data_IF_272474753925
#
_entry.id   IF_272474753925
#
_cell.length_a   1.000
_cell.length_b   1.000
_cell.length_c   1.000
_cell.angle_alpha   90.00
_cell.angle_beta   90.00
_cell.angle_gamma   90.00
#
_symmetry.space_group_name_H-M   'P 1'
#
loop_
_entity.id
_entity.type
_entity.pdbx_description
1 polymer ?
#
# COMPACT_ATOMS: atom_id res chain seq x y z
N UNK A 1 -4.26 34.95 -14.15
CA UNK A 1 -3.84 34.30 -12.39
C UNK A 1 -2.29 34.25 -11.98
N UNK A 2 -2.35 34.77 -10.73
CA UNK A 2 -0.80 34.46 -10.06
C UNK A 2 -0.63 33.13 -9.96
N UNK A 3 1.17 32.73 -9.86
CA UNK A 3 1.22 31.08 -9.94
C UNK A 3 1.15 31.01 -8.17
N UNK A 4 0.28 31.69 -7.48
CA UNK A 4 -0.38 31.47 -5.65
C UNK A 4 -1.70 31.10 -5.83
N UNK A 5 -2.30 31.51 -7.10
CA UNK A 5 -3.44 31.34 -7.50
C UNK A 5 -3.63 30.03 -7.68
N UNK A 6 -2.95 29.22 -8.51
CA UNK A 6 -3.31 28.50 -9.79
C UNK A 6 -2.58 27.30 -8.74
N UNK A 7 -1.75 27.68 -7.62
CA UNK A 7 -1.36 26.57 -6.74
C UNK A 7 -2.91 25.95 -5.83
N UNK A 8 -3.28 27.04 -5.23
CA UNK A 8 -3.90 27.05 -4.55
C UNK A 8 -5.68 26.34 -4.85
N UNK A 9 -5.46 26.35 -6.24
CA UNK A 9 -6.80 26.20 -7.02
C UNK A 9 -6.65 24.44 -7.71
N UNK A 10 -5.42 24.27 -7.68
CA UNK A 10 -5.18 22.73 -8.47
C UNK A 10 -5.52 21.59 -7.09
N UNK A 11 -6.67 21.21 -7.81
CA UNK A 11 -7.86 20.28 -6.60
C UNK A 11 -6.98 19.11 -6.46
N UNK A 12 -6.26 18.35 -7.60
CA UNK A 12 -5.60 17.19 -7.54
C UNK A 12 -3.93 17.05 -7.52
N UNK A 13 -2.97 15.90 -7.49
CA UNK A 13 -2.21 15.94 -7.32
C UNK A 13 -1.73 15.74 -8.63
N UNK A 14 -2.70 15.56 -10.24
CA UNK A 14 -2.11 15.35 -11.07
C UNK A 14 -2.56 17.12 -11.85
N UNK A 15 -2.99 17.93 -11.17
CA UNK A 15 -3.44 19.37 -11.17
C UNK A 15 -2.00 20.28 -10.83
N UNK A 16 -1.42 19.69 -10.17
CA UNK A 16 0.35 19.81 -9.24
C UNK A 16 0.85 19.42 -10.71
N UNK A 17 1.22 18.07 -10.75
CA UNK A 17 2.05 17.58 -12.01
C UNK A 17 1.99 18.35 -13.03
N UNK A 18 0.71 18.97 -13.96
CA UNK A 18 0.75 19.29 -14.98
C UNK A 18 1.04 20.86 -15.00
N UNK A 19 0.89 21.62 -13.65
CA UNK A 19 1.63 22.70 -13.59
C UNK A 19 3.57 22.97 -13.69
N UNK A 20 3.57 21.31 -13.24
CA UNK A 20 5.35 21.22 -13.28
C UNK A 20 5.63 20.94 -14.27
N UNK A 21 4.88 20.10 -15.32
CA UNK A 21 5.09 20.02 -16.35
C UNK A 21 4.97 20.92 -17.68
N UNK A 22 4.76 21.79 -17.07
CA UNK A 22 4.59 22.95 -18.47
C UNK A 22 6.21 23.85 -19.25
N UNK A 23 7.39 23.57 -18.04
CA UNK A 23 8.14 23.53 -19.05
C UNK A 23 8.93 24.88 -18.40
N UNK A 24 7.83 26.03 -17.44
CA UNK A 24 8.08 27.23 -17.35
C UNK A 24 9.15 27.34 -15.94
N UNK A 25 9.85 28.09 -15.86
CA UNK A 25 11.24 28.68 -15.17
C UNK A 25 11.02 28.90 -13.86
N UNK A 26 10.54 28.14 -12.81
CA UNK A 26 10.40 28.89 -11.35
C UNK A 26 11.25 29.36 -10.60
N UNK A 27 10.58 30.24 -10.16
CA UNK A 27 11.40 30.82 -9.08
C UNK A 27 12.00 29.90 -7.56
N UNK A 28 12.47 30.61 -6.82
CA UNK A 28 13.20 29.82 -5.58
C UNK A 28 12.05 29.98 -4.77
N UNK A 29 11.21 30.67 -5.06
CA UNK A 29 9.97 30.89 -3.59
C UNK A 29 8.96 29.96 -4.00
N UNK A 30 8.50 29.91 -5.80
CA UNK A 30 7.81 29.40 -6.19
C UNK A 30 7.83 27.70 -6.04
N UNK A 31 9.10 27.32 -6.00
CA UNK A 31 9.84 25.80 -5.82
C UNK A 31 9.46 25.23 -4.22
N UNK A 32 10.18 26.32 -3.68
CA UNK A 32 9.33 26.25 -1.96
C UNK A 32 8.20 25.59 -1.38
N UNK A 33 7.42 27.31 -1.99
CA UNK A 33 5.71 27.00 -2.38
C UNK A 33 5.23 25.66 -2.79
N UNK A 34 5.74 24.98 -3.77
CA UNK A 34 5.31 23.89 -4.33
C UNK A 34 5.13 22.76 -3.80
N UNK A 35 7.18 22.79 -2.90
CA UNK A 35 7.19 21.46 -1.50
C UNK A 35 6.36 21.67 -0.64
N UNK A 36 5.88 22.73 -0.12
CA UNK A 36 5.33 22.79 0.74
C UNK A 36 3.90 22.28 0.87
N UNK A 37 3.36 22.83 -0.32
CA UNK A 37 1.86 22.29 -0.80
C UNK A 37 2.02 20.48 -0.99
N UNK A 38 2.65 19.98 -1.43
CA UNK A 38 3.21 18.99 -1.69
C UNK A 38 3.13 17.74 -0.25
N UNK A 39 3.93 18.46 0.34
CA UNK A 39 4.10 18.18 2.29
C UNK A 39 2.48 18.48 2.98
N UNK A 40 2.06 19.51 3.04
CA UNK A 40 0.38 19.61 3.27
C UNK A 40 -0.66 18.69 2.91
N UNK A 41 -0.26 18.59 1.72
CA UNK A 41 -1.23 17.39 0.84
C UNK A 41 -0.42 16.35 1.42
N UNK A 42 0.30 16.05 1.42
CA UNK A 42 0.91 14.20 2.38
C UNK A 42 0.15 14.25 3.47
N UNK A 43 0.02 15.28 4.53
CA UNK A 43 -0.16 15.18 5.53
C UNK A 43 -1.52 15.05 5.90
N UNK A 44 -2.31 15.79 4.66
CA UNK A 44 -3.78 15.97 5.02
C UNK A 44 -4.15 14.26 4.49
N UNK A 45 -3.36 13.29 3.87
CA UNK A 45 -4.28 12.16 3.29
C UNK A 45 -3.90 10.95 4.36
N UNK A 46 -2.55 11.47 5.14
CA UNK A 46 -2.25 10.54 6.74
C UNK A 46 -2.67 11.26 7.27
N UNK A 47 -3.22 11.87 7.59
CA UNK A 47 -4.39 12.23 8.62
C UNK A 47 -5.94 11.38 7.85
N UNK A 48 -6.06 11.23 6.95
CA UNK A 48 -7.62 10.94 6.30
C UNK A 48 -7.32 9.19 6.20
N UNK A 49 -6.13 9.04 5.91
CA UNK A 49 -5.82 7.73 6.11
C UNK A 49 -5.83 6.67 7.44
N UNK A 50 -5.33 7.50 8.33
CA UNK A 50 -5.51 7.41 10.12
C UNK A 50 -6.80 7.62 10.31
N UNK A 51 -7.21 8.61 9.95
CA UNK A 51 -9.05 8.96 10.35
C UNK A 51 -9.96 7.58 10.20
N UNK A 52 -9.45 7.19 8.59
CA UNK A 52 -10.29 5.82 8.41
C UNK A 52 -10.29 4.80 8.80
N UNK A 53 -8.54 4.53 9.62
CA UNK A 53 -7.82 3.19 10.13
C UNK A 53 -8.71 3.23 11.30
N UNK A 54 -8.84 4.23 12.02
CA UNK A 54 -9.48 4.49 13.51
C UNK A 54 -11.18 4.20 13.83
N UNK A 55 -11.80 4.60 11.98
CA UNK A 55 -13.09 4.06 11.88
C UNK A 55 -13.39 2.43 11.73
N UNK A 56 -12.51 2.35 10.67
CA UNK A 56 -12.40 0.61 11.01
C UNK A 56 -12.06 -0.34 11.89
N UNK A 57 -11.26 -0.04 12.35
CA UNK A 57 -10.72 -0.69 14.28
C UNK A 57 -12.39 -0.25 15.23
N UNK A 58 -12.75 0.98 14.99
CA UNK A 58 -13.99 0.73 15.70
C UNK A 58 -15.00 0.12 15.52
N UNK A 59 -14.93 -0.36 14.62
CA UNK A 59 -15.72 -1.50 13.85
C UNK A 59 -15.84 -2.73 13.76
N UNK A 60 -14.38 -3.07 14.03
CA UNK A 60 -13.61 -4.81 13.88
C UNK A 60 -14.59 -5.26 15.16
N UNK A 61 -14.52 -6.98 15.44
CA UNK A 61 -14.50 -6.89 16.51
C UNK A 61 -13.71 -8.37 16.59
N UNK A 62 -14.29 -9.11 17.39
CA UNK A 62 -13.67 -10.90 17.68
C UNK A 62 -14.70 -11.44 16.88
N UNK A 63 -13.82 -12.65 16.06
CA UNK A 63 -14.04 -13.41 15.24
C UNK A 63 -14.17 -12.33 13.92
N UNK A 64 -14.05 -11.00 13.69
CA UNK A 64 -13.68 -10.57 12.00
C UNK A 64 -11.70 -11.00 11.79
N UNK A 65 -12.34 -11.49 10.01
CA UNK A 65 -10.73 -11.66 9.77
C UNK A 65 -10.06 -10.51 8.79
N UNK A 66 -8.72 -10.34 8.98
CA UNK A 66 -7.69 -8.98 8.25
C UNK A 66 -6.86 -9.15 7.45
N UNK A 67 -7.01 -8.84 6.89
CA UNK A 67 -5.06 -8.33 6.40
C UNK A 67 -4.56 -7.15 5.94
N UNK A 68 -3.07 -7.61 6.76
CA UNK A 68 -2.00 -6.63 6.57
C UNK A 68 -1.31 -7.12 5.50
N UNK A 69 -1.18 -6.55 4.14
CA UNK A 69 -0.36 -7.19 3.40
C UNK A 69 0.72 -5.86 3.31
N UNK A 70 2.28 -6.21 3.10
CA UNK A 70 3.03 -5.32 3.42
C UNK A 70 3.36 -4.95 5.28
N UNK A 71 2.62 -5.36 6.01
CA UNK A 71 2.85 -5.48 7.09
C UNK A 71 4.06 -4.56 8.08
N UNK A 72 5.21 -4.58 7.20
CA UNK A 72 6.66 -4.08 7.91
C UNK A 72 6.80 -4.78 9.16
N UNK A 73 6.95 -3.34 9.97
CA UNK A 73 7.08 -3.66 11.51
C UNK A 73 5.74 -3.46 12.48
N UNK A 74 5.34 -3.12 11.47
CA UNK A 74 3.60 -3.80 12.08
C UNK A 74 2.86 -2.50 13.05
N UNK A 75 3.15 -1.33 12.04
CA UNK A 75 2.77 -0.04 12.54
C UNK A 75 1.16 0.02 12.41
N UNK A 76 0.16 -0.62 11.46
CA UNK A 76 -0.62 -0.78 10.99
C UNK A 76 -1.27 -2.13 11.71
N UNK A 77 -1.02 -3.56 11.81
CA UNK A 77 -0.98 -4.10 12.52
C UNK A 77 -1.11 -4.10 14.01
N UNK A 78 -0.75 -3.24 14.71
CA UNK A 78 -0.86 -3.06 15.75
C UNK A 78 -2.36 -2.70 16.19
N UNK A 79 -3.01 -1.57 15.76
CA UNK A 79 -3.81 -0.68 15.94
C UNK A 79 -5.26 -1.69 15.56
N UNK A 80 -5.04 -2.78 14.48
CA UNK A 80 -5.99 -4.11 13.71
C UNK A 80 -5.91 -5.14 14.93
N UNK A 81 -4.51 -5.19 15.66
CA UNK A 81 -4.59 -6.42 16.55
C UNK A 81 -5.70 -6.00 18.08
N UNK A 82 -5.15 -5.03 18.37
CA UNK A 82 -5.64 -4.48 19.39
C UNK A 82 -7.35 -4.72 19.91
N UNK A 83 -8.37 -4.75 18.38
CA UNK A 83 -9.89 -5.03 18.26
C UNK A 83 -9.96 -6.22 18.67
N UNK A 84 -9.17 -7.27 18.50
CA UNK A 84 -9.04 -8.53 19.06
C UNK A 84 -9.72 -9.47 17.59
N UNK A 85 -9.78 -8.79 16.38
CA UNK A 85 -9.90 -9.07 15.33
C UNK A 85 -8.50 -10.44 14.77
N UNK A 86 -8.73 -11.70 14.02
CA UNK A 86 -7.69 -12.44 13.99
C UNK A 86 -7.01 -11.66 12.84
N UNK A 87 -6.03 -10.93 12.87
CA UNK A 87 -5.09 -10.41 11.83
C UNK A 87 -4.20 -11.14 11.44
N UNK A 88 -3.93 -11.37 9.88
CA UNK A 88 -2.85 -12.10 9.16
C UNK A 88 -2.26 -11.06 8.31
N UNK A 89 -0.65 -10.88 9.20
CA UNK A 89 0.38 -9.86 8.39
C UNK A 89 0.88 -10.48 7.53
N UNK A 90 1.60 -9.95 6.21
CA UNK A 90 2.37 -10.37 5.26
C UNK A 90 3.40 -10.07 5.09
N UNK A 91 4.81 -9.89 5.59
CA UNK A 91 6.17 -9.13 5.48
C UNK A 91 7.14 -10.17 4.46
N UNK A 92 7.70 -10.00 3.50
CA UNK A 92 8.32 -10.83 2.57
C UNK A 92 9.68 -10.77 3.20
N UNK A 93 10.06 -9.70 3.71
CA UNK A 93 11.57 -9.21 3.97
C UNK A 93 12.01 -10.25 4.83
N UNK A 94 13.06 -10.89 5.31
CA UNK A 94 13.27 -11.85 6.41
C UNK A 94 14.00 -11.06 7.92
N UNK A 95 14.28 -9.91 7.28
CA UNK A 95 15.31 -8.97 8.57
C UNK A 95 13.44 -8.28 9.47
N UNK A 96 12.92 -7.60 8.38
CA UNK A 96 11.48 -6.81 8.87
C UNK A 96 10.86 -8.01 9.57
N UNK A 97 11.14 -9.87 8.75
CA UNK A 97 9.64 -10.21 9.64
C UNK A 97 9.87 -10.40 10.58
N UNK A 98 11.52 -10.95 11.02
CA UNK A 98 11.85 -10.75 12.82
C UNK A 98 12.18 -10.10 13.48
N UNK A 99 11.88 -8.55 13.04
CA UNK A 99 10.91 -7.53 13.98
C UNK A 99 10.08 -7.84 14.50
N UNK A 100 9.25 -8.28 13.03
CA UNK A 100 7.46 -8.23 13.74
C UNK A 100 7.40 -9.15 14.10
N UNK A 101 7.85 -10.62 14.10
CA UNK A 101 7.63 -11.65 14.72
C UNK A 101 7.63 -11.22 16.43
N UNK A 102 8.97 -10.64 16.83
CA UNK A 102 9.53 -10.38 18.25
C UNK A 102 8.39 -9.02 18.81
N UNK A 103 7.76 -8.60 17.57
CA UNK A 103 6.21 -7.55 18.00
C UNK A 103 5.03 -7.68 18.53
N UNK A 104 4.88 -9.28 17.87
CA UNK A 104 3.68 -9.55 18.18
C UNK A 104 3.72 -10.82 18.82
N UNK A 105 5.09 -11.51 18.94
CA UNK A 105 5.33 -12.91 19.83
C UNK A 105 4.18 -13.19 21.12
N UNK A 106 3.15 -12.26 21.89
CA UNK A 106 2.95 -12.40 22.48
C UNK A 106 0.99 -11.77 22.14
N UNK A 107 0.38 -11.93 20.96
CA UNK A 107 -0.38 -11.36 20.56
C UNK A 107 -1.24 -12.80 19.38
N UNK A 108 -1.61 -13.57 19.88
CA UNK A 108 -2.09 -14.90 19.71
C UNK A 108 -2.98 -14.94 18.56
N UNK A 109 -3.69 -13.32 18.67
CA UNK A 109 -4.54 -13.42 17.53
C UNK A 109 -4.01 -12.76 16.27
N UNK A 110 -2.95 -12.56 16.00
CA UNK A 110 -2.18 -12.16 15.35
C UNK A 110 -1.39 -13.27 14.29
N UNK A 111 -1.54 -13.48 13.22
CA UNK A 111 -0.92 -14.84 12.39
C UNK A 111 0.28 -14.10 11.60
N UNK A 112 1.59 -14.23 11.82
CA UNK A 112 2.52 -13.23 10.58
C UNK A 112 3.03 -14.58 9.58
N UNK A 113 3.07 -14.12 8.23
CA UNK A 113 3.55 -14.83 7.27
C UNK A 113 4.67 -14.11 5.94
N UNK A 114 5.81 -15.09 6.68
CA UNK A 114 6.91 -14.37 6.19
C UNK A 114 7.07 -14.78 4.81
N UNK A 115 5.99 -13.91 3.88
CA UNK A 115 5.93 -13.82 2.05
C UNK A 115 5.36 -13.01 1.52
N UNK A 116 6.05 -12.48 0.21
CA UNK A 116 5.43 -11.42 -0.61
C UNK A 116 3.82 -11.85 -1.10
N UNK A 117 2.89 -11.31 -1.54
CA UNK A 117 1.97 -11.22 -1.79
C UNK A 117 1.86 -10.90 -2.98
N UNK A 118 1.05 -11.99 -4.13
CA UNK A 118 1.47 -10.79 -5.62
C UNK A 118 0.00 -11.96 -6.54
N UNK A 119 -0.33 -11.75 -7.58
CA UNK A 119 -0.95 -12.32 -8.45
C UNK A 119 -0.70 -14.10 -8.59
N UNK A 120 0.41 -14.45 -8.04
CA UNK A 120 0.45 -15.49 -8.26
C UNK A 120 1.04 -16.49 -6.89
N UNK A 121 1.50 -17.82 -6.81
CA UNK A 121 2.31 -18.06 -6.00
C UNK A 121 3.49 -18.66 -6.75
N UNK A 122 4.68 -18.16 -5.98
CA UNK A 122 6.10 -18.88 -6.26
C UNK A 122 7.12 -18.20 -5.74
N UNK A 123 8.04 -18.07 -6.29
CA UNK A 123 9.48 -17.20 -6.06
C UNK A 123 9.98 -16.10 -6.54
N UNK A 124 9.78 -15.68 -5.59
CA UNK A 124 9.88 -13.39 -5.91
C UNK A 124 11.28 -13.25 -5.71
N UNK A 125 12.12 -12.41 -6.27
CA UNK A 125 13.18 -11.42 -6.05
C UNK A 125 12.48 -9.72 -5.57
N UNK A 126 12.91 -10.02 -3.71
CA UNK A 126 12.86 -8.99 -3.21
C UNK A 126 14.34 -7.75 -3.00
N UNK A 127 13.77 -6.87 -3.87
CA UNK A 127 14.80 -5.40 -3.85
C UNK A 127 14.55 -4.72 -3.01
N UNK A 128 16.13 -5.02 -2.12
CA UNK A 128 15.75 -3.37 -1.09
C UNK A 128 16.16 -2.65 -1.38
N UNK A 129 16.23 -1.09 -0.63
CA UNK A 129 17.00 0.06 -0.65
C UNK A 129 18.44 0.21 -0.43
N UNK A 130 19.48 0.57 -1.23
CA UNK A 130 20.32 0.83 -0.97
C UNK A 130 21.26 0.93 0.27
N UNK A 131 20.72 1.71 0.78
CA UNK A 131 20.84 1.89 2.54
C UNK A 131 20.77 1.04 3.32
N UNK A 132 19.74 0.09 3.02
CA UNK A 132 19.04 -0.88 3.82
C UNK A 132 20.29 -1.76 5.41
N UNK A 133 21.21 -1.80 4.49
CA UNK A 133 22.16 -1.88 5.91
C UNK A 133 22.99 -1.41 6.79
N UNK A 134 22.69 0.40 6.18
CA UNK A 134 23.03 1.35 7.18
C UNK A 134 21.52 1.74 8.27
N UNK A 135 20.04 1.56 7.81
CA UNK A 135 19.25 1.68 8.51
C UNK A 135 18.42 1.14 8.27
N UNK A 136 17.83 0.11 8.64
CA UNK A 136 17.00 -1.16 7.50
C UNK A 136 16.20 -0.47 8.42
N UNK A 137 15.92 -0.49 9.35
CA UNK A 137 14.47 0.18 10.01
C UNK A 137 13.81 1.06 8.98
N UNK A 138 14.16 2.59 8.65
CA UNK A 138 13.81 3.74 7.81
C UNK A 138 13.87 2.83 6.04
N UNK A 139 14.26 1.73 5.78
CA UNK A 139 14.80 1.71 4.57
C UNK A 139 13.92 0.34 4.21
N UNK A 140 13.46 -0.35 5.08
CA UNK A 140 12.34 -1.51 5.04
C UNK A 140 10.85 -0.66 4.14
N UNK A 141 10.57 0.24 4.24
CA UNK A 141 9.45 1.29 4.06
C UNK A 141 9.68 1.03 2.16
N UNK A 142 10.49 0.32 2.15
CA UNK A 142 10.69 1.41 0.36
C UNK A 142 11.62 -0.57 -0.41
N UNK A 143 11.51 -1.49 0.63
CA UNK A 143 11.93 -2.84 -0.72
C UNK A 143 10.31 -2.96 -1.59
N UNK A 144 10.78 -3.71 -2.60
CA UNK A 144 9.88 -3.96 -4.14
C UNK A 144 10.29 -5.10 -4.26
N UNK A 145 9.16 -5.74 -5.13
CA UNK A 145 9.60 -7.04 -5.89
C UNK A 145 8.93 -6.69 -7.19
N UNK A 146 8.98 -5.52 -7.84
CA UNK A 146 9.18 -4.58 -8.99
C UNK A 146 10.07 -3.68 -9.59
N UNK A 147 10.53 -4.61 -10.89
CA UNK A 147 11.84 -4.14 -11.43
C UNK A 147 11.52 -2.62 -11.88
N UNK A 148 12.57 -1.47 -12.26
CA UNK A 148 12.94 -0.47 -12.58
C UNK A 148 12.05 0.59 -11.76
N UNK A 149 11.75 0.27 -10.42
CA UNK A 149 11.85 1.69 -9.79
C UNK A 149 12.47 2.55 -9.41
N UNK A 150 12.62 3.78 -8.56
CA UNK A 150 13.35 4.45 -8.33
C UNK A 150 13.87 4.28 -6.95
N UNK A 151 15.22 4.40 -7.07
CA UNK A 151 16.61 3.76 -6.28
C UNK A 151 16.35 2.63 -5.35
N UNK A 152 16.06 1.95 -6.05
CA UNK A 152 16.18 0.46 -5.99
C UNK A 152 17.60 -0.10 -7.00
N UNK A 153 18.19 -1.08 -5.76
CA UNK A 153 19.15 -1.27 -5.85
C UNK A 153 18.96 -3.22 -6.61
N UNK A 154 18.87 -3.64 -7.82
CA UNK A 154 18.63 -4.77 -8.26
C UNK A 154 20.15 -5.74 -7.91
N UNK A 155 20.99 -5.56 -7.41
CA UNK A 155 21.97 -5.95 -6.80
C UNK A 155 22.00 -6.56 -5.29
N UNK A 156 20.87 -6.49 -4.72
CA UNK A 156 20.48 -6.78 -3.34
C UNK A 156 19.77 -7.15 -3.02
N UNK A 157 18.90 -8.41 -4.56
CA UNK A 157 17.99 -8.65 -4.33
C UNK A 157 17.73 -10.23 -3.35
N UNK A 158 16.98 -10.36 -2.89
CA UNK A 158 16.63 -11.67 -2.38
C UNK A 158 15.88 -12.30 -2.57
N UNK A 159 15.34 -13.82 -2.61
CA UNK A 159 14.66 -14.93 -3.16
C UNK A 159 13.72 -15.05 -2.16
N UNK A 160 12.72 -14.53 -1.99
CA UNK A 160 11.32 -14.62 -0.94
C UNK A 160 10.56 -15.84 -1.54
N UNK A 161 9.42 -16.06 -0.72
CA UNK A 161 7.82 -16.95 -1.49
C UNK A 161 7.30 -15.95 -1.78
N UNK A 162 6.29 -16.12 -2.32
CA UNK A 162 5.31 -15.55 -3.06
C UNK A 162 4.04 -16.43 -2.82
N UNK A 163 3.28 -16.06 -2.20
CA UNK A 163 1.70 -16.13 -2.76
C UNK A 163 0.41 -15.59 -3.10
N UNK A 164 -0.19 -16.55 -3.74
CA UNK A 164 -1.22 -15.81 -4.61
C UNK A 164 -2.21 -15.18 -3.73
N UNK A 165 -2.56 -13.74 -3.77
CA UNK A 165 -3.62 -13.12 -3.39
C UNK A 165 -5.09 -13.71 -3.22
N UNK A 166 -5.62 -14.30 -4.25
CA UNK A 166 -6.68 -14.92 -4.41
C UNK A 166 -6.90 -16.11 -3.78
N UNK A 167 -5.79 -17.23 -3.66
CA UNK A 167 -5.68 -18.15 -3.06
C UNK A 167 -5.40 -17.95 -1.49
N UNK A 168 -4.61 -16.77 -0.86
CA UNK A 168 -5.25 -16.55 0.53
C UNK A 168 -6.13 -15.89 1.07
N UNK A 169 -6.96 -14.78 0.08
CA UNK A 169 -8.30 -15.15 0.29
C UNK A 169 -9.16 -16.17 0.31
N UNK A 170 -9.38 -17.00 -0.76
CA UNK A 170 -10.35 -18.00 -0.75
C UNK A 170 -9.71 -19.44 0.53
N UNK A 171 -8.63 -19.28 1.14
CA UNK A 171 -8.19 -19.73 2.19
C UNK A 171 -8.44 -19.23 3.43
N UNK A 172 -8.61 -18.39 3.82
CA UNK A 172 -9.13 -17.46 4.68
C UNK A 172 -10.70 -17.34 4.95
N UNK A 173 -11.28 -17.37 3.91
CA UNK A 173 -12.46 -17.76 3.77
C UNK A 173 -13.33 -19.14 3.38
N UNK A 174 -12.41 -20.15 3.69
CA UNK A 174 -12.74 -21.32 3.35
C UNK A 174 -13.61 -21.91 4.42
N UNK A 175 -13.98 -21.75 5.70
CA UNK A 175 -14.99 -21.96 6.76
C UNK A 175 -16.41 -20.99 6.50
N UNK A 176 -16.22 -20.23 5.91
CA UNK A 176 -17.71 -18.97 5.57
C UNK A 176 -17.32 -18.02 6.25
N UNK A 177 -17.87 -17.17 6.55
CA UNK A 177 -17.28 -15.76 6.71
C UNK A 177 -16.41 -15.14 5.52
N UNK A 178 -16.03 -14.13 5.72
CA UNK A 178 -15.16 -13.09 4.78
C UNK A 178 -14.64 -12.03 5.55
N UNK A 179 -13.48 -11.66 5.00
CA UNK A 179 -12.60 -10.46 5.32
C UNK A 179 -13.33 -9.25 5.71
N UNK A 180 -12.78 -8.83 6.79
CA UNK A 180 -13.45 -7.56 7.29
C UNK A 180 -12.83 -6.47 6.94
N UNK A 181 -11.64 -6.61 6.50
CA UNK A 181 -10.59 -5.11 6.36
C UNK A 181 -9.55 -5.95 5.94
N UNK A 182 -8.50 -5.26 4.39
CA UNK A 182 -7.93 -6.11 3.56
C UNK A 182 -7.06 -4.58 3.46
N UNK A 183 -5.88 -4.61 4.21
CA UNK A 183 -4.81 -3.16 3.35
C UNK A 183 -3.47 -3.81 2.92
N UNK A 184 -3.05 -2.96 1.57
CA UNK A 184 -2.39 -3.43 0.62
C UNK A 184 -1.61 -2.13 0.48
N UNK A 185 0.39 -2.33 0.78
CA UNK A 185 0.58 -1.71 0.77
C UNK A 185 2.15 -2.48 0.24
N UNK A 186 2.37 -2.51 -0.64
CA UNK A 186 3.66 -3.43 -1.73
C UNK A 186 4.63 -3.03 -2.21
N UNK A 187 4.52 -1.81 -2.63
CA UNK A 187 5.84 -1.03 -3.18
C UNK A 187 5.22 -1.03 -4.43
N UNK A 188 4.35 -1.37 -5.17
CA UNK A 188 3.97 -1.15 -7.20
C UNK A 188 4.16 -2.83 -6.98
N UNK A 189 3.77 -3.72 -6.39
CA UNK A 189 3.25 -5.33 -6.91
C UNK A 189 1.92 -4.98 -6.83
N UNK A 190 1.21 -4.21 -5.91
CA UNK A 190 -0.35 -4.30 -6.02
C UNK A 190 -0.92 -3.95 -7.46
N UNK A 191 -0.36 -3.40 -8.49
CA UNK A 191 -1.09 -3.33 -9.79
C UNK A 191 -1.52 -4.30 -10.52
N UNK A 192 -0.52 -5.40 -10.69
CA UNK A 192 -1.54 -6.69 -11.12
C UNK A 192 -2.35 -7.61 -10.06
N UNK A 193 -2.37 -7.63 -9.17
CA UNK A 193 -3.40 -8.07 -7.76
C UNK A 193 -4.52 -7.49 -8.16
N UNK A 194 -4.45 -6.27 -8.24
CA UNK A 194 -5.78 -4.85 -8.25
C UNK A 194 -6.23 -5.57 -9.58
N UNK A 195 -5.64 -5.29 -11.14
CA UNK A 195 -6.14 -5.61 -12.24
C UNK A 195 -6.86 -6.27 -12.51
N UNK A 196 -6.30 -7.84 -11.62
CA UNK A 196 -6.79 -9.46 -11.42
C UNK A 196 -8.10 -9.18 -10.46
N UNK A 197 -8.07 -8.85 -9.95
CA UNK A 197 -9.02 -8.70 -8.53
C UNK A 197 -10.66 -7.99 -9.34
N UNK A 198 -10.02 -6.81 -9.77
CA UNK A 198 -11.11 -5.84 -10.47
C UNK A 198 -11.53 -6.75 -12.08
N UNK A 199 -10.95 -7.39 -13.04
CA UNK A 199 -10.83 -7.77 -14.10
C UNK A 199 -12.17 -8.91 -13.30
N UNK A 200 -12.07 -10.06 -12.61
CA UNK A 200 -12.73 -11.18 -11.97
C UNK A 200 -14.06 -10.83 -11.02
N UNK A 201 -14.27 -9.20 -10.97
CA UNK A 201 -15.03 -9.12 -9.94
C UNK A 201 -14.89 -9.93 -8.49
N UNK A 202 -13.39 -9.97 -8.22
CA UNK A 202 -13.49 -10.89 -7.02
C UNK A 202 -13.32 -10.79 -5.70
N UNK A 203 -14.27 -8.82 -5.31
CA UNK A 203 -14.06 -8.70 -4.37
C UNK A 203 -15.16 -8.84 -2.99
N UNK A 204 -15.80 -9.62 -3.76
CA UNK A 204 -17.19 -10.33 -3.01
C UNK A 204 -16.85 -10.67 -1.10
N UNK A 205 -15.58 -11.65 -0.86
CA UNK A 205 -15.37 -11.91 0.42
C UNK A 205 -14.89 -11.13 0.78
N UNK A 206 -14.45 -10.07 0.57
CA UNK A 206 -13.52 -8.99 1.29
C UNK A 206 -14.34 -7.28 1.44
N UNK A 207 -15.18 -7.08 2.60
CA UNK A 207 -15.79 -6.06 3.20
C UNK A 207 -15.06 -4.89 2.33
N UNK A 208 -13.79 -4.58 2.59
CA UNK A 208 -13.41 -3.49 2.84
C UNK A 208 -12.07 -3.53 2.15
N UNK A 209 -11.33 -2.85 1.33
CA UNK A 209 -9.91 -3.38 0.52
C UNK A 209 -9.46 -1.64 0.37
N UNK A 210 -8.39 -1.75 1.50
CA UNK A 210 -7.61 -0.26 0.88
C UNK A 210 -5.87 -0.43 0.43
N UNK A 211 -5.26 0.46 -0.41
CA UNK A 211 -4.67 0.29 -1.21
C UNK A 211 -3.41 1.67 -1.37
N UNK A 212 -2.56 1.33 -1.28
CA UNK A 212 -1.29 2.84 -1.15
C UNK A 212 -0.94 1.99 -2.95
N UNK A 213 -1.33 3.20 -3.99
CA UNK A 213 -0.84 2.89 -5.45
C UNK A 213 0.33 3.73 -5.43
N UNK A 214 1.29 3.37 -6.62
CA UNK A 214 3.11 3.34 -6.36
C UNK A 214 2.87 3.87 -7.59
N UNK A 215 2.32 4.27 -8.39
CA UNK A 215 2.41 5.28 -9.63
C UNK A 215 3.44 6.47 -10.07
N UNK A 216 3.62 6.68 -8.50
CA UNK A 216 4.79 8.18 -8.53
C UNK A 216 5.78 7.59 -8.65
N UNK A 217 6.14 6.09 -8.07
CA UNK A 217 7.88 5.23 -8.59
C UNK A 217 8.03 4.58 -10.00
N UNK A 218 6.96 4.40 -10.40
CA UNK A 218 7.18 3.48 -11.67
C UNK A 218 6.37 4.40 -12.78
N UNK A 219 7.29 5.36 -13.34
CA UNK A 219 6.31 6.47 -14.80
C UNK A 219 5.72 5.34 -16.14
N UNK A 220 6.41 3.97 -15.71
CA UNK A 220 6.16 3.42 -17.14
C UNK A 220 4.77 2.86 -17.14
N UNK A 221 4.45 2.32 -15.85
CA UNK A 221 3.36 1.56 -15.39
C UNK A 221 2.02 2.50 -15.34
N UNK A 222 2.39 4.16 -14.94
CA UNK A 222 1.09 5.06 -14.89
C UNK A 222 0.34 5.00 -16.06
N UNK A 223 0.29 4.69 -17.20
CA UNK A 223 -0.98 4.25 -17.98
C UNK A 223 -1.96 3.19 -17.49
N UNK A 224 -1.25 2.46 -17.10
CA UNK A 224 -2.19 0.71 -16.29
C UNK A 224 -2.50 1.44 -14.94
N UNK A 225 -2.11 1.88 -14.27
CA UNK A 225 -2.66 2.68 -12.56
C UNK A 225 -3.90 3.44 -13.42
N UNK A 226 -3.74 4.43 -13.99
CA UNK A 226 -4.84 5.24 -14.44
C UNK A 226 -5.96 4.61 -15.24
N UNK A 227 -5.85 2.90 -15.69
CA UNK A 227 -6.56 2.21 -16.46
C UNK A 227 -7.70 1.31 -14.83
N UNK A 228 -6.64 0.64 -14.08
CA UNK A 228 -6.73 0.36 -12.98
C UNK A 228 -7.98 1.03 -12.14
N UNK A 229 -7.36 2.63 -12.19
CA UNK A 229 -8.05 3.43 -11.15
C UNK A 229 -9.87 3.81 -12.04
N UNK A 230 -9.82 3.48 -13.08
CA UNK A 230 -11.25 3.66 -13.83
C UNK A 230 -11.50 2.47 -13.67
N UNK A 231 -11.04 1.49 -13.81
CA UNK A 231 -11.67 0.20 -13.83
C UNK A 231 -12.39 -0.32 -12.47
N UNK A 232 -11.81 0.41 -11.61
CA UNK A 232 -11.90 0.09 -10.01
C UNK A 232 -13.22 1.36 -9.76
N UNK A 233 -12.89 2.39 -9.98
CA UNK A 233 -14.15 3.55 -9.90
C UNK A 233 -15.54 2.73 -10.93
N UNK A 234 -15.29 2.32 -11.63
CA UNK A 234 -16.86 1.89 -11.83
C UNK A 234 -17.01 0.63 -11.60
N UNK A 235 -16.35 -0.65 -10.69
CA UNK A 235 -16.66 -1.82 -10.39
C UNK A 235 -16.99 -1.81 -8.97
N UNK A 236 -16.76 -0.82 -8.32
CA UNK A 236 -16.60 -0.53 -7.04
C UNK A 236 -16.70 0.68 -6.25
N UNK A 237 -17.87 0.88 -5.11
CA UNK A 237 -17.76 2.19 -4.97
C UNK A 237 -16.52 2.10 -3.61
N UNK A 238 -15.89 3.63 -3.69
CA UNK A 238 -14.73 3.88 -2.65
C UNK A 238 -14.99 3.13 -1.36
N UNK A 239 -16.07 2.73 -0.56
CA UNK A 239 -16.08 2.10 0.76
C UNK A 239 -15.57 0.61 0.72
N UNK A 240 -15.95 0.08 -0.75
CA UNK A 240 -15.24 -1.52 -1.07
C UNK A 240 -13.76 -1.29 -1.31
N UNK A 241 -13.62 -0.26 -2.19
CA UNK A 241 -12.47 -0.53 -3.06
C UNK A 241 -11.32 0.82 -2.43
N UNK A 242 -10.70 1.32 -2.16
CA UNK A 242 -10.11 2.67 -1.94
C UNK A 242 -9.05 2.40 -2.11
N UNK A 243 -8.18 2.77 -3.60
CA UNK A 243 -7.04 3.07 -4.08
C UNK A 243 -6.03 4.41 -3.35
N UNK A 244 -6.30 5.31 -2.54
CA UNK A 244 -6.13 6.36 -2.28
C UNK A 244 -5.38 5.97 -0.33
N UNK A 245 -4.69 5.06 -0.37
CA UNK A 245 -4.30 4.85 0.97
C UNK A 245 -2.79 5.18 1.27
N UNK A 246 -2.04 5.93 2.06
CA UNK A 246 -0.86 6.32 2.32
C UNK A 246 -0.69 5.83 3.82
#
# INVERSE_FOLDING_TARGET
MSFEDTITEAQNSADLAALEADGTPRTQAERKAIKMVRRYRRNLRAAEAHAHLAGICSMLCEGDIVMDIGANLGEITAPLAETGARVVAYEPDPWTFAQLDERFAKNPNVELVNAAIGRKAGTVQLMRADNFDRNPQGASVKSTTVTGGRAIDESTAIDVEMRGFLDEVARLTSGGGGIAFCKMDIEGAELEILEDLVARRALDPIRCLVAETHEHKFKELRPRFRALRAAAAEAYPKRRLNLDWI
#
